data_IF_633972696753
#
_entry.id   IF_633972696753
#
_cell.length_a   1.000
_cell.length_b   1.000
_cell.length_c   1.000
_cell.angle_alpha   90.00
_cell.angle_beta   90.00
_cell.angle_gamma   90.00
#
_symmetry.space_group_name_H-M   'P 1'
#
loop_
_entity.id
_entity.type
_entity.pdbx_description
1 polymer ?
#
# COMPACT_ATOMS: atom_id res chain seq x y z
N UNK A 1 78.57 -79.63 66.32
CA UNK A 1 77.29 -79.25 66.53
C UNK A 1 76.48 -77.91 65.93
N UNK A 2 77.28 -76.79 66.35
CA UNK A 2 77.39 -75.37 65.87
C UNK A 2 77.23 -75.05 64.01
N UNK A 3 77.81 -75.91 62.95
CA UNK A 3 77.62 -75.71 61.84
C UNK A 3 76.39 -76.08 61.29
N UNK A 4 76.04 -77.00 62.01
CA UNK A 4 74.20 -77.53 60.93
C UNK A 4 73.24 -76.52 62.18
N UNK A 5 73.50 -76.22 62.92
CA UNK A 5 72.40 -75.26 63.90
C UNK A 5 72.29 -73.86 63.08
N UNK A 6 73.19 -73.20 62.48
CA UNK A 6 73.09 -71.90 62.15
C UNK A 6 73.16 -72.07 60.46
N UNK A 7 73.14 -73.38 59.52
CA UNK A 7 72.35 -73.52 58.64
C UNK A 7 70.92 -73.84 58.23
N UNK A 8 70.19 -74.76 59.72
CA UNK A 8 69.48 -74.54 59.85
C UNK A 8 68.37 -73.96 60.03
N UNK A 9 68.88 -72.61 60.97
CA UNK A 9 68.54 -71.06 60.88
C UNK A 9 68.51 -70.43 60.14
N UNK A 10 69.66 -70.21 59.16
CA UNK A 10 70.15 -69.61 57.52
C UNK A 10 68.93 -70.05 56.73
N UNK A 11 68.32 -71.60 56.82
CA UNK A 11 67.21 -72.08 56.01
C UNK A 11 66.22 -71.84 56.21
N UNK A 12 65.64 -71.72 57.53
CA UNK A 12 64.49 -70.77 58.33
C UNK A 12 64.42 -69.32 57.79
N UNK A 13 65.32 -68.57 58.26
CA UNK A 13 65.11 -67.42 57.60
C UNK A 13 64.89 -67.03 56.11
N UNK A 14 65.29 -67.85 54.91
CA UNK A 14 65.68 -67.64 53.62
C UNK A 14 64.11 -68.21 53.29
N UNK A 15 63.89 -69.30 54.30
CA UNK A 15 62.30 -69.68 53.95
C UNK A 15 61.43 -68.89 54.24
N UNK A 16 61.32 -68.49 55.76
CA UNK A 16 60.84 -66.88 55.94
C UNK A 16 61.23 -65.86 55.30
N UNK A 17 61.86 -65.08 54.70
CA UNK A 17 61.80 -63.95 53.57
C UNK A 17 61.33 -64.20 52.09
N UNK A 18 61.35 -65.98 52.32
CA UNK A 18 60.95 -66.38 50.70
C UNK A 18 59.08 -66.36 50.70
N UNK A 19 58.38 -66.82 52.09
CA UNK A 19 57.18 -66.97 52.16
C UNK A 19 56.32 -65.18 52.17
N UNK A 20 57.32 -64.35 53.19
CA UNK A 20 56.84 -63.14 53.09
C UNK A 20 56.97 -62.43 51.83
N UNK A 21 58.07 -62.41 50.85
CA UNK A 21 57.58 -62.17 49.52
C UNK A 21 56.41 -62.97 48.65
N UNK A 22 56.65 -64.15 48.84
CA UNK A 22 55.42 -65.06 48.26
C UNK A 22 53.81 -63.90 48.44
N UNK A 23 54.18 -63.94 49.74
CA UNK A 23 52.87 -63.31 50.15
C UNK A 23 52.29 -61.65 49.59
N UNK A 24 53.26 -61.00 49.81
CA UNK A 24 53.31 -59.40 49.02
C UNK A 24 52.81 -60.00 47.52
N UNK A 25 53.55 -60.63 47.01
CA UNK A 25 53.34 -60.88 45.66
C UNK A 25 51.65 -61.29 44.85
N UNK A 26 51.53 -62.53 45.73
CA UNK A 26 50.04 -62.54 46.26
C UNK A 26 48.90 -61.54 46.34
N UNK A 27 49.49 -60.65 46.96
CA UNK A 27 48.74 -59.48 47.32
C UNK A 27 48.58 -58.75 46.36
N UNK A 28 49.89 -58.21 46.02
CA UNK A 28 50.36 -57.49 44.90
C UNK A 28 49.73 -58.12 43.53
N UNK A 29 49.30 -59.26 43.10
CA UNK A 29 48.41 -59.91 42.46
C UNK A 29 46.82 -59.41 42.62
N UNK A 30 46.49 -59.69 43.84
CA UNK A 30 44.71 -59.45 44.01
C UNK A 30 44.92 -58.36 43.87
N UNK A 31 45.40 -57.28 44.27
CA UNK A 31 45.23 -55.94 43.94
C UNK A 31 45.01 -55.83 42.41
N UNK A 32 46.05 -55.81 41.98
CA UNK A 32 45.79 -55.78 40.44
C UNK A 32 45.17 -56.60 39.32
N UNK A 33 44.12 -57.36 40.33
CA UNK A 33 43.30 -58.67 39.87
C UNK A 33 41.65 -57.34 39.98
N UNK A 34 41.92 -57.20 41.41
CA UNK A 34 40.82 -56.17 42.02
C UNK A 34 40.90 -54.92 40.51
N UNK A 35 41.98 -54.44 40.45
CA UNK A 35 41.85 -53.05 39.73
C UNK A 35 41.26 -53.64 38.27
N UNK A 36 41.96 -54.86 38.09
CA UNK A 36 41.59 -55.07 36.54
C UNK A 36 39.79 -55.45 36.72
N UNK A 37 39.28 -56.00 37.25
CA UNK A 37 37.89 -56.23 37.49
C UNK A 37 37.08 -54.52 37.42
N UNK A 38 37.60 -53.93 38.13
CA UNK A 38 36.80 -52.32 38.33
C UNK A 38 37.01 -51.71 36.75
N UNK A 39 38.40 -52.40 35.77
CA UNK A 39 38.59 -51.20 34.74
C UNK A 39 37.64 -52.03 33.75
N UNK A 40 37.35 -53.38 33.75
CA UNK A 40 36.16 -54.15 33.20
C UNK A 40 34.77 -53.91 33.21
N UNK A 41 34.63 -53.41 34.70
CA UNK A 41 33.21 -53.08 34.34
C UNK A 41 33.19 -51.37 34.41
N UNK A 42 34.22 -51.17 34.61
CA UNK A 42 33.83 -49.35 33.85
C UNK A 42 33.52 -49.75 32.62
N UNK A 43 34.74 -50.10 31.47
CA UNK A 43 34.27 -50.56 30.32
C UNK A 43 33.15 -50.86 29.48
N UNK A 44 32.42 -51.92 30.42
CA UNK A 44 31.56 -52.48 30.33
C UNK A 44 30.26 -51.11 30.08
N UNK A 45 30.21 -50.62 31.07
CA UNK A 45 29.24 -49.20 31.74
C UNK A 45 29.67 -48.12 30.67
N UNK A 46 30.50 -47.82 30.38
CA UNK A 46 30.89 -46.67 29.33
C UNK A 46 30.74 -47.30 27.83
N UNK A 47 30.72 -48.38 27.63
CA UNK A 47 30.23 -49.18 26.19
C UNK A 47 28.54 -49.30 26.44
N UNK A 48 27.86 -49.41 27.36
CA UNK A 48 26.43 -49.27 27.41
C UNK A 48 25.82 -47.76 27.16
N UNK A 49 26.31 -46.89 28.29
CA UNK A 49 25.71 -45.76 28.17
C UNK A 49 26.46 -45.13 26.54
N UNK A 50 27.78 -45.17 25.85
CA UNK A 50 27.69 -44.79 24.66
C UNK A 50 26.63 -45.17 23.39
N UNK A 51 26.33 -47.04 23.52
CA UNK A 51 25.40 -47.19 22.84
C UNK A 51 24.15 -46.17 23.24
N UNK A 52 23.53 -46.31 24.39
CA UNK A 52 22.26 -45.62 24.87
C UNK A 52 22.47 -44.05 24.72
N UNK A 53 23.43 -43.57 24.06
CA UNK A 53 23.86 -42.17 23.67
C UNK A 53 23.62 -41.87 22.25
N UNK A 54 24.11 -43.31 21.42
CA UNK A 54 23.76 -42.98 19.88
C UNK A 54 22.64 -43.63 19.77
N UNK A 55 22.14 -44.54 20.47
CA UNK A 55 20.50 -44.78 20.38
C UNK A 55 19.38 -43.40 20.32
N UNK A 56 20.05 -42.43 21.85
CA UNK A 56 19.35 -41.39 21.68
C UNK A 56 19.30 -40.11 20.38
N UNK A 57 20.79 -40.13 19.88
CA UNK A 57 21.25 -39.26 18.93
C UNK A 57 20.39 -39.66 17.76
N UNK A 58 19.86 -40.92 17.45
CA UNK A 58 19.48 -41.54 16.27
C UNK A 58 18.12 -41.28 16.18
N UNK A 59 17.39 -41.27 17.98
CA UNK A 59 15.83 -41.18 17.46
C UNK A 59 15.88 -39.82 17.53
N UNK A 60 16.22 -38.50 17.87
CA UNK A 60 16.59 -37.20 18.02
C UNK A 60 16.63 -36.56 16.48
N UNK A 61 17.62 -37.31 15.84
CA UNK A 61 17.91 -37.17 14.46
C UNK A 61 16.75 -37.52 13.51
N UNK A 62 16.09 -38.37 13.57
CA UNK A 62 14.83 -39.24 13.11
C UNK A 62 13.72 -38.07 13.24
N UNK A 63 13.14 -37.10 14.95
CA UNK A 63 12.27 -36.50 14.82
C UNK A 63 12.53 -35.43 14.57
N UNK A 64 13.97 -35.10 14.15
CA UNK A 64 13.95 -33.66 13.88
C UNK A 64 13.98 -33.59 12.62
N UNK A 65 14.62 -34.86 11.70
CA UNK A 65 13.59 -34.68 10.08
C UNK A 65 12.35 -35.20 9.95
N UNK A 66 11.89 -35.88 10.77
CA UNK A 66 10.02 -35.53 10.85
C UNK A 66 9.71 -34.12 10.56
N UNK A 67 9.83 -33.42 11.82
CA UNK A 67 9.65 -32.05 12.20
C UNK A 67 9.91 -31.54 10.91
N UNK A 68 11.02 -31.20 10.73
CA UNK A 68 11.61 -30.32 9.40
C UNK A 68 10.48 -30.83 8.00
N UNK A 69 10.48 -32.04 8.08
CA UNK A 69 9.59 -32.10 6.41
C UNK A 69 8.46 -31.69 6.76
N UNK A 70 7.61 -32.10 8.09
CA UNK A 70 6.28 -31.07 7.85
C UNK A 70 6.10 -29.93 8.31
N UNK A 71 6.95 -29.26 8.52
CA UNK A 71 6.97 -27.88 8.42
C UNK A 71 7.43 -27.13 6.94
N UNK A 72 8.06 -27.89 6.26
CA UNK A 72 8.57 -27.80 4.86
C UNK A 72 7.07 -28.27 3.99
N UNK A 73 6.01 -29.01 4.67
CA UNK A 73 5.20 -29.12 3.87
C UNK A 73 4.30 -28.38 4.28
N UNK A 74 3.97 -27.51 5.34
CA UNK A 74 3.17 -26.38 5.91
C UNK A 74 3.47 -25.15 5.20
N UNK A 75 4.86 -25.01 5.41
CA UNK A 75 5.32 -24.00 4.63
C UNK A 75 5.26 -23.49 2.57
N UNK A 76 5.13 -25.01 2.17
CA UNK A 76 5.14 -25.18 0.65
C UNK A 76 3.44 -25.06 0.74
N UNK A 77 2.65 -25.26 1.22
CA UNK A 77 1.06 -24.91 1.51
C UNK A 77 0.85 -23.19 1.69
N UNK A 78 1.65 -23.02 2.62
CA UNK A 78 1.16 -21.02 2.90
C UNK A 78 1.55 -20.55 1.63
N UNK A 79 3.17 -21.19 0.78
CA UNK A 79 4.06 -20.04 -0.41
C UNK A 79 2.56 -20.09 -1.11
N UNK A 80 2.20 -21.38 -1.77
CA UNK A 80 0.84 -22.05 -2.61
C UNK A 80 -0.21 -21.26 -2.10
N UNK A 81 -0.49 -20.80 -1.31
CA UNK A 81 -1.72 -20.00 -0.97
C UNK A 81 -1.81 -18.48 -0.83
N UNK A 82 0.15 -18.27 -0.45
CA UNK A 82 0.06 -16.63 -0.82
C UNK A 82 0.47 -16.41 -2.42
N UNK A 83 1.04 -17.48 -2.82
CA UNK A 83 0.86 -17.12 -4.61
C UNK A 83 -0.26 -16.73 -5.04
N UNK A 84 -1.52 -17.99 -4.64
CA UNK A 84 -2.73 -17.33 -5.43
C UNK A 84 -3.32 -16.37 -4.66
N UNK A 85 -3.14 -16.11 -3.86
CA UNK A 85 -3.89 -14.66 -3.24
C UNK A 85 -3.33 -13.64 -3.83
N UNK A 86 -1.43 -13.68 -3.58
CA UNK A 86 -1.02 -12.58 -4.50
C UNK A 86 -1.74 -12.64 -5.97
N UNK A 87 -1.64 -13.66 -6.75
CA UNK A 87 -2.60 -13.79 -8.27
C UNK A 87 -4.11 -12.99 -8.63
N UNK A 88 -4.60 -13.43 -7.26
CA UNK A 88 -5.82 -13.00 -7.45
C UNK A 88 -5.93 -11.43 -7.06
N UNK A 89 -4.98 -10.99 -5.71
CA UNK A 89 -5.03 -9.30 -5.79
C UNK A 89 -4.34 -8.77 -6.74
N UNK A 90 -3.39 -9.23 -7.76
CA UNK A 90 -3.30 -8.77 -8.93
C UNK A 90 -4.43 -8.62 -10.24
N UNK A 91 -5.13 -9.40 -10.12
CA UNK A 91 -6.26 -9.76 -10.97
C UNK A 91 -7.48 -8.58 -10.50
N UNK A 92 -7.43 -8.74 -9.28
CA UNK A 92 -8.43 -7.16 -8.67
C UNK A 92 -8.17 -6.28 -9.01
N UNK A 93 -6.68 -6.11 -8.81
CA UNK A 93 -5.75 -4.81 -8.93
C UNK A 93 -6.07 -4.00 -11.14
N UNK A 94 -5.29 -5.16 -11.69
CA UNK A 94 -5.88 -4.78 -13.37
C UNK A 94 -7.65 -4.61 -13.48
N UNK A 95 -8.27 -5.06 -12.47
CA UNK A 95 -9.77 -5.05 -12.93
C UNK A 95 -10.36 -3.68 -12.66
N UNK A 96 -9.79 -3.13 -11.05
CA UNK A 96 -9.70 -1.69 -10.38
C UNK A 96 -9.28 -0.67 -11.58
N UNK A 97 -7.96 -0.66 -11.77
CA UNK A 97 -6.86 0.11 -12.88
C UNK A 97 -8.46 0.25 -14.11
N UNK A 98 -8.69 -0.48 -14.78
CA UNK A 98 -9.54 -0.65 -16.10
C UNK A 98 -10.75 -0.30 -15.61
N UNK A 99 -11.84 -0.30 -14.65
CA UNK A 99 -12.22 0.67 -13.93
C UNK A 99 -12.33 1.95 -13.42
N UNK A 100 -11.09 2.53 -12.55
CA UNK A 100 -10.53 3.45 -12.78
C UNK A 100 -10.01 4.28 -13.93
N UNK A 101 -10.07 4.04 -15.28
CA UNK A 101 -9.60 4.48 -16.63
C UNK A 101 -10.78 4.82 -17.01
N UNK A 102 -11.97 3.69 -17.36
CA UNK A 102 -13.35 4.22 -17.27
C UNK A 102 -14.07 5.18 -17.00
N UNK A 103 -13.94 5.41 -15.01
CA UNK A 103 -14.55 5.95 -14.66
C UNK A 103 -14.10 7.36 -14.76
N UNK A 104 -12.58 7.44 -14.77
CA UNK A 104 -11.82 8.76 -15.37
C UNK A 104 -12.73 9.39 -16.94
N UNK A 105 -12.59 8.50 -17.85
CA UNK A 105 -13.38 9.14 -18.74
C UNK A 105 -14.57 9.00 -19.03
N UNK A 106 -15.74 8.48 -17.95
CA UNK A 106 -17.04 8.87 -17.77
C UNK A 106 -17.57 10.26 -17.31
N UNK A 107 -16.51 10.72 -16.39
CA UNK A 107 -16.02 12.40 -15.69
C UNK A 107 -16.04 13.34 -16.55
N UNK A 108 -14.99 12.76 -17.56
CA UNK A 108 -14.38 14.00 -18.51
C UNK A 108 -15.66 13.84 -19.32
N UNK A 109 -16.46 13.21 -19.89
CA UNK A 109 -17.76 13.12 -20.72
C UNK A 109 -18.58 13.88 -19.90
N UNK A 110 -19.14 13.66 -18.59
CA UNK A 110 -19.62 14.02 -17.67
C UNK A 110 -19.38 15.69 -17.32
N UNK A 111 -18.30 15.98 -17.56
CA UNK A 111 -17.79 17.66 -17.31
C UNK A 111 -17.79 18.41 -18.35
N UNK A 112 -17.95 17.93 -20.02
CA UNK A 112 -18.13 18.25 -21.13
C UNK A 112 -19.50 18.22 -21.35
N UNK A 113 -20.33 17.16 -20.77
CA UNK A 113 -21.63 17.43 -21.03
C UNK A 113 -22.07 18.64 -20.32
N UNK A 114 -21.79 18.52 -18.68
CA UNK A 114 -22.15 19.86 -17.97
C UNK A 114 -22.19 21.14 -18.41
N UNK A 115 -20.55 21.56 -19.16
CA UNK A 115 -20.46 22.45 -19.49
C UNK A 115 -21.19 23.29 -20.79
N UNK A 116 -21.38 21.81 -21.75
CA UNK A 116 -22.63 22.14 -22.84
C UNK A 116 -23.62 22.87 -22.34
N UNK A 117 -24.31 22.04 -21.42
CA UNK A 117 -25.70 22.24 -20.68
C UNK A 117 -25.65 23.23 -19.88
N UNK A 118 -24.44 23.87 -19.41
CA UNK A 118 -24.08 25.70 -18.98
C UNK A 118 -24.16 26.56 -19.65
N UNK A 119 -23.82 26.24 -20.58
CA UNK A 119 -23.39 27.24 -22.02
C UNK A 119 -25.00 27.36 -22.58
N UNK A 120 -25.82 26.04 -22.60
CA UNK A 120 -26.92 26.20 -23.34
C UNK A 120 -28.30 26.94 -22.65
N UNK A 121 -27.85 26.58 -20.89
CA UNK A 121 -28.46 27.27 -20.51
C UNK A 121 -28.92 28.96 -19.94
N UNK A 122 -27.21 29.76 -20.07
CA UNK A 122 -27.05 30.86 -19.77
C UNK A 122 -27.32 31.43 -21.71
N UNK A 123 -27.35 31.25 -22.56
CA UNK A 123 -27.85 31.15 -23.96
C UNK A 123 -29.20 31.34 -23.96
N UNK A 124 -30.01 30.45 -23.40
CA UNK A 124 -31.84 30.70 -22.89
C UNK A 124 -31.94 31.69 -22.01
N UNK A 125 -31.21 31.63 -20.85
CA UNK A 125 -31.46 33.12 -19.86
C UNK A 125 -31.16 34.62 -20.64
N UNK A 126 -29.99 34.88 -21.54
CA UNK A 126 -30.23 35.77 -22.17
C UNK A 126 -30.88 36.14 -23.08
N UNK A 127 -31.78 34.98 -23.90
CA UNK A 127 -32.47 35.29 -25.31
C UNK A 127 -33.98 35.62 -24.43
N UNK A 128 -34.21 35.01 -23.33
CA UNK A 128 -35.51 35.73 -22.79
C UNK A 128 -35.35 36.86 -22.57
N UNK A 129 -33.92 37.72 -21.72
CA UNK A 129 -33.54 38.86 -20.98
C UNK A 129 -34.18 39.75 -22.19
N UNK A 130 -33.41 39.73 -23.24
CA UNK A 130 -33.49 40.15 -24.64
C UNK A 130 -34.58 39.90 -25.19
N UNK A 131 -35.38 39.22 -25.32
CA UNK A 131 -36.79 39.36 -26.01
C UNK A 131 -37.61 40.14 -25.17
N UNK A 132 -37.05 39.97 -23.48
CA UNK A 132 -38.17 40.70 -22.92
C UNK A 132 -37.88 42.45 -23.23
N UNK A 133 -36.44 42.80 -23.08
CA UNK A 133 -35.81 43.91 -23.24
C UNK A 133 -36.67 44.66 -24.32
N UNK A 134 -36.77 44.29 -25.67
CA UNK A 134 -37.66 45.02 -27.26
C UNK A 134 -38.77 44.72 -26.73
N UNK A 135 -39.74 44.07 -25.93
CA UNK A 135 -41.14 44.19 -25.83
C UNK A 135 -40.85 45.61 -24.72
N UNK A 136 -40.17 46.09 -23.66
CA UNK A 136 -39.60 47.35 -22.82
C UNK A 136 -39.45 48.17 -23.44
N UNK A 137 -38.61 48.51 -24.58
CA UNK A 137 -38.33 49.55 -25.34
C UNK A 137 -39.38 49.81 -26.33
N UNK A 138 -40.04 48.85 -26.90
CA UNK A 138 -41.28 48.62 -27.73
C UNK A 138 -42.43 49.94 -26.88
N UNK A 139 -42.50 49.48 -25.56
CA UNK A 139 -43.82 50.26 -24.80
C UNK A 139 -42.75 51.25 -24.33
N UNK A 140 -41.97 51.99 -24.32
CA UNK A 140 -41.59 52.66 -23.64
C UNK A 140 -41.06 53.90 -25.24
N UNK A 141 -40.78 52.69 -26.09
CA UNK A 141 -40.74 54.32 -27.43
C UNK A 141 -42.14 54.46 -28.33
N UNK A 142 -43.18 54.31 -27.82
CA UNK A 142 -44.89 54.20 -28.37
C UNK A 142 -45.06 55.48 -28.66
N UNK A 143 -44.52 56.30 -27.48
CA UNK A 143 -44.71 57.88 -27.59
C UNK A 143 -44.16 58.56 -29.35
N UNK A 144 -45.18 59.77 -29.85
CA UNK A 144 -44.71 60.48 -30.99
C UNK A 144 -43.46 60.80 -31.11
N UNK A 145 -42.30 61.35 -29.71
CA UNK A 145 -41.43 62.10 -29.44
C UNK A 145 -40.22 61.29 -28.98
N UNK A 146 -40.67 60.05 -29.40
CA UNK A 146 -39.21 58.62 -29.21
C UNK A 146 -39.22 57.91 -30.71
N UNK A 147 -39.88 58.57 -31.22
CA UNK A 147 -39.63 57.64 -32.53
C UNK A 147 -38.59 57.38 -33.13
N UNK A 148 -38.21 58.33 -33.58
CA UNK A 148 -36.38 58.32 -34.38
C UNK A 148 -35.54 57.49 -33.57
N UNK A 149 -35.48 57.24 -32.45
CA UNK A 149 -34.51 56.72 -31.57
C UNK A 149 -35.01 54.61 -31.76
N UNK A 150 -36.06 55.09 -31.68
CA UNK A 150 -36.22 52.99 -31.80
C UNK A 150 -35.72 52.11 -32.35
N UNK A 151 -35.00 52.17 -34.26
CA UNK A 151 -34.40 51.63 -34.80
C UNK A 151 -32.79 51.54 -34.67
N UNK A 152 -32.29 52.72 -33.86
CA UNK A 152 -31.38 52.57 -33.08
C UNK A 152 -30.87 51.94 -31.97
N UNK A 153 -31.67 52.05 -31.17
CA UNK A 153 -32.14 51.13 -29.85
C UNK A 153 -31.86 49.83 -30.10
N UNK A 154 -32.60 49.42 -30.99
CA UNK A 154 -32.84 47.74 -31.34
C UNK A 154 -31.14 47.18 -31.89
N UNK A 155 -31.01 48.31 -32.87
CA UNK A 155 -29.82 47.71 -33.49
C UNK A 155 -28.42 47.59 -32.03
N UNK A 156 -28.61 48.77 -31.67
CA UNK A 156 -28.03 48.46 -30.19
C UNK A 156 -27.87 47.51 -29.23
N UNK A 157 -29.30 46.85 -29.27
CA UNK A 157 -29.84 45.65 -28.48
C UNK A 157 -28.99 44.87 -28.92
N UNK A 158 -29.40 44.63 -31.16
CA UNK A 158 -28.74 43.41 -31.43
C UNK A 158 -27.30 43.17 -31.38
N UNK A 159 -26.81 44.43 -31.31
CA UNK A 159 -24.80 44.32 -31.65
C UNK A 159 -24.72 43.85 -29.39
N UNK A 160 -25.52 44.06 -28.73
CA UNK A 160 -25.20 43.74 -27.35
C UNK A 160 -25.00 42.03 -27.35
N UNK A 161 -26.20 41.86 -27.79
CA UNK A 161 -26.37 40.35 -27.89
C UNK A 161 -25.56 39.97 -28.33
N UNK A 162 -25.53 39.94 -30.10
CA UNK A 162 -24.19 38.96 -30.73
C UNK A 162 -22.99 39.22 -29.46
N UNK A 163 -22.49 40.10 -28.78
CA UNK A 163 -21.25 40.69 -28.21
C UNK A 163 -21.21 39.88 -27.00
N UNK A 164 -22.28 39.31 -26.55
CA UNK A 164 -23.09 38.69 -25.13
C UNK A 164 -22.56 36.99 -25.55
N UNK A 165 -22.90 36.78 -26.75
CA UNK A 165 -23.01 35.82 -27.52
C UNK A 165 -21.73 35.07 -27.96
N UNK A 166 -20.63 36.03 -28.34
CA UNK A 166 -19.12 35.65 -28.71
C UNK A 166 -18.81 35.71 -27.09
N UNK A 167 -18.65 36.31 -26.34
CA UNK A 167 -17.99 36.53 -25.12
C UNK A 167 -18.18 34.93 -24.38
N UNK A 168 -19.27 34.72 -24.44
CA UNK A 168 -19.66 32.93 -24.04
C UNK A 168 -19.43 32.16 -25.00
N UNK A 169 -19.29 32.13 -25.87
CA UNK A 169 -18.47 30.87 -27.08
C UNK A 169 -16.75 31.33 -26.51
N UNK A 170 -16.49 32.63 -26.89
CA UNK A 170 -14.96 32.34 -26.48
C UNK A 170 -14.10 32.34 -25.06
N UNK A 171 -14.74 33.08 -24.09
CA UNK A 171 -14.43 33.01 -22.84
C UNK A 171 -14.98 31.95 -21.98
N UNK A 172 -14.27 30.44 -22.42
CA UNK A 172 -14.70 29.60 -21.44
C UNK A 172 -14.04 29.05 -20.38
N UNK A 173 -12.72 29.46 -20.19
CA UNK A 173 -11.91 28.94 -18.73
C UNK A 173 -11.82 29.92 -17.61
N UNK A 174 -12.50 31.25 -17.88
CA UNK A 174 -12.65 31.96 -16.62
C UNK A 174 -13.88 32.49 -16.82
N UNK A 175 -14.89 32.00 -15.84
CA UNK A 175 -16.03 31.96 -15.47
C UNK A 175 -15.96 34.28 -14.92
N UNK A 176 -15.09 34.16 -13.87
CA UNK A 176 -15.13 35.86 -13.41
C UNK A 176 -15.03 36.07 -14.57
N UNK A 177 -13.98 36.56 -15.23
CA UNK A 177 -13.86 37.17 -16.68
C UNK A 177 -14.65 37.52 -17.62
N UNK A 178 -15.64 36.53 -17.94
CA UNK A 178 -16.67 36.20 -18.51
C UNK A 178 -17.74 36.78 -17.62
N UNK A 179 -18.35 36.64 -16.60
CA UNK A 179 -19.30 37.89 -16.07
C UNK A 179 -18.92 39.04 -16.31
N UNK A 180 -17.18 39.79 -15.49
CA UNK A 180 -17.20 40.71 -15.43
C UNK A 180 -17.02 41.78 -17.20
N UNK A 181 -16.80 40.81 -18.07
CA UNK A 181 -16.81 41.43 -19.18
C UNK A 181 -18.65 41.91 -19.60
N UNK A 182 -19.10 40.52 -19.91
CA UNK A 182 -20.37 40.42 -19.68
C UNK A 182 -21.11 42.11 -19.20
N UNK A 183 -20.75 42.19 -17.96
CA UNK A 183 -20.78 43.03 -16.78
C UNK A 183 -21.00 44.20 -17.33
N UNK A 184 -19.73 44.82 -17.75
CA UNK A 184 -18.80 46.21 -18.84
C UNK A 184 -20.08 46.06 -19.77
N UNK A 185 -20.30 45.39 -20.63
CA UNK A 185 -21.03 45.23 -21.74
C UNK A 185 -22.18 45.83 -21.62
N UNK A 186 -22.77 45.26 -20.70
CA UNK A 186 -24.32 45.49 -20.85
C UNK A 186 -24.50 47.14 -20.11
N UNK A 187 -23.76 47.52 -19.23
CA UNK A 187 -23.70 48.61 -18.61
C UNK A 187 -23.49 49.75 -19.67
N UNK A 188 -22.51 49.64 -20.67
CA UNK A 188 -22.29 50.63 -22.05
C UNK A 188 -22.95 50.76 -22.98
N UNK A 189 -24.17 49.86 -22.95
CA UNK A 189 -25.68 49.95 -23.60
C UNK A 189 -26.10 50.75 -22.48
N UNK A 190 -26.55 50.58 -21.78
CA UNK A 190 -27.41 50.78 -20.87
C UNK A 190 -27.39 52.47 -20.82
N UNK A 191 -25.91 52.70 -20.47
CA UNK A 191 -25.58 54.29 -20.40
C UNK A 191 -25.96 54.88 -21.67
N UNK A 192 -25.27 54.10 -22.94
CA UNK A 192 -25.83 54.48 -24.35
C UNK A 192 -27.12 54.97 -24.53
N UNK A 193 -27.98 54.02 -24.44
CA UNK A 193 -29.61 53.49 -23.99
C UNK A 193 -30.36 55.19 -23.55
N UNK A 194 -29.53 55.74 -22.40
CA UNK A 194 -29.75 56.66 -21.82
C UNK A 194 -29.70 57.81 -21.96
N UNK A 195 -28.34 58.08 -22.52
CA UNK A 195 -28.13 58.95 -23.48
C UNK A 195 -28.70 59.71 -24.22
N UNK A 196 -29.16 58.53 -25.68
CA UNK A 196 -29.94 58.81 -26.66
C UNK A 196 -31.04 59.05 -26.29
N UNK A 197 -32.14 58.72 -24.94
CA UNK A 197 -33.41 59.00 -24.31
C UNK A 197 -33.72 60.45 -24.16
N UNK A 198 -32.30 60.64 -23.40
CA UNK A 198 -32.39 62.09 -23.00
C UNK A 198 -32.36 63.06 -24.08
N UNK A 199 -31.35 62.63 -25.14
CA UNK A 199 -31.30 63.28 -26.00
C UNK A 199 -32.50 63.39 -26.54
N UNK A 200 -33.33 62.80 -27.33
CA UNK A 200 -34.68 62.62 -27.57
C UNK A 200 -35.70 63.52 -27.32
N UNK A 201 -35.79 63.52 -25.53
CA UNK A 201 -36.29 64.04 -24.98
C UNK A 201 -36.17 65.99 -25.11
N UNK A 202 -35.00 66.30 -25.06
CA UNK A 202 -34.39 67.58 -25.29
C UNK A 202 -34.27 68.15 -26.68
N UNK A 203 -34.57 67.35 -27.88
CA UNK A 203 -34.39 67.62 -29.17
C UNK A 203 -35.88 67.85 -29.73
N UNK A 204 -36.60 67.33 -29.01
CA UNK A 204 -38.01 67.88 -29.19
C UNK A 204 -38.92 68.95 -28.52
N UNK A 205 -38.02 69.51 -28.07
CA UNK A 205 -38.84 70.88 -27.63
C UNK A 205 -38.53 72.05 -28.31
#
# INVERSE_FOLDING_TARGET
>A
MQNLQSKAEDIGNLAGISLDKQQELLDGQSTALEGLNSLSEFYSKAQEESRKALQHFAEFGHRQQEELLQKQEQMKGLHDRLMDNSKSILAAQESFESKQASMFAALDKLFALHNAILLESRMMKAFFIYSLSIIVIYMLTSTKQTYNVRPWLYIGLCATLLMEVIILRFTNDNIERQTWLISMVRSLFMLAASVQFLYAIFTYR
#
